data_IF_817576655403
#
_entry.id   IF_817576655403
#
_cell.length_a   1.000
_cell.length_b   1.000
_cell.length_c   1.000
_cell.angle_alpha   90.00
_cell.angle_beta   90.00
_cell.angle_gamma   90.00
#
_symmetry.space_group_name_H-M   'P 1'
#
loop_
_entity.id
_entity.type
_entity.pdbx_description
1 polymer ?
#
# COMPACT_ATOMS: atom_id res chain seq x y z
N UNK A 1 7.73 7.03 -28.12
CA UNK A 1 8.57 7.22 -27.13
C UNK A 1 8.23 5.34 -26.09
N UNK A 2 9.41 4.52 -26.44
CA UNK A 2 8.54 2.94 -25.45
C UNK A 2 8.11 3.11 -24.83
N UNK A 3 6.67 2.62 -24.61
CA UNK A 3 6.05 1.99 -23.52
C UNK A 3 6.20 1.40 -22.77
N UNK A 4 7.27 1.56 -22.41
CA UNK A 4 8.03 0.63 -21.45
C UNK A 4 7.19 0.27 -19.88
N UNK A 5 6.70 -1.02 -20.24
CA UNK A 5 6.27 -1.55 -19.55
C UNK A 5 6.61 -2.22 -18.04
N UNK A 6 6.58 -1.30 -16.70
CA UNK A 6 6.95 -1.49 -15.71
C UNK A 6 6.42 -3.03 -14.91
N UNK A 7 6.97 -3.81 -14.34
CA UNK A 7 6.72 -4.42 -13.99
C UNK A 7 6.51 -4.51 -11.90
N UNK A 8 5.76 -5.30 -11.64
CA UNK A 8 6.25 -5.04 -10.16
C UNK A 8 7.74 -5.13 -9.59
N UNK A 9 8.40 -6.18 -10.04
CA UNK A 9 9.92 -6.69 -9.65
C UNK A 9 10.63 -5.28 -10.63
N UNK A 10 10.64 -4.68 -11.36
CA UNK A 10 11.09 -3.71 -11.95
C UNK A 10 11.28 -2.77 -11.09
N UNK A 11 9.93 -2.24 -9.99
CA UNK A 11 9.74 -0.81 -9.50
C UNK A 11 10.68 -1.08 -8.18
N UNK A 12 10.75 -2.22 -7.68
CA UNK A 12 11.76 -2.74 -6.27
C UNK A 12 13.15 -2.62 -7.00
N UNK A 13 13.22 -3.28 -8.08
CA UNK A 13 14.58 -3.01 -8.62
C UNK A 13 15.30 -0.99 -8.24
N UNK A 14 14.19 -0.88 -9.23
CA UNK A 14 14.75 0.77 -9.13
C UNK A 14 14.87 1.57 -8.22
N UNK A 15 13.98 1.43 -6.95
CA UNK A 15 13.99 1.75 -5.92
C UNK A 15 15.66 0.83 -5.16
N UNK A 16 15.38 0.02 -4.82
CA UNK A 16 16.97 -0.78 -4.21
C UNK A 16 17.93 -0.13 -5.30
N UNK A 17 18.06 -0.07 -6.17
CA UNK A 17 19.20 0.69 -6.96
C UNK A 17 19.86 1.98 -6.53
N UNK A 18 18.24 2.59 -6.84
CA UNK A 18 18.59 4.07 -6.36
C UNK A 18 19.27 4.40 -4.87
N UNK A 19 18.73 3.86 -4.25
CA UNK A 19 18.72 3.82 -2.88
C UNK A 19 20.56 3.60 -2.76
N UNK A 20 21.17 2.39 -3.09
CA UNK A 20 22.23 1.87 -3.56
C UNK A 20 23.07 3.19 -3.70
N UNK A 21 22.43 4.07 -5.41
CA UNK A 21 23.64 5.04 -5.39
C UNK A 21 23.98 6.20 -4.62
N UNK A 22 22.56 6.35 -3.74
CA UNK A 22 22.68 7.07 -2.70
C UNK A 22 23.35 6.85 -1.53
N UNK A 23 23.74 5.35 -1.31
CA UNK A 23 24.48 5.00 -0.06
C UNK A 23 26.09 5.49 -0.34
N UNK A 24 26.58 5.11 -2.19
CA UNK A 24 27.53 4.89 -3.02
C UNK A 24 27.99 6.54 -2.84
N UNK A 25 26.83 7.44 -2.96
CA UNK A 25 27.30 8.84 -2.77
C UNK A 25 27.43 9.63 -1.70
N UNK A 26 27.23 8.48 -0.58
CA UNK A 26 27.69 9.03 0.95
C UNK A 26 26.17 9.84 1.60
N UNK A 27 25.21 9.83 0.66
CA UNK A 27 23.74 10.06 0.95
C UNK A 27 23.52 9.18 2.13
N UNK A 28 23.25 9.23 3.21
CA UNK A 28 22.10 8.22 3.92
C UNK A 28 20.86 8.88 3.91
N UNK A 29 20.08 8.65 3.36
CA UNK A 29 18.77 9.49 3.16
C UNK A 29 18.37 8.29 2.31
N UNK A 30 16.78 7.88 2.52
CA UNK A 30 15.74 7.24 1.74
C UNK A 30 15.85 7.99 0.27
N UNK A 31 15.32 6.92 -1.10
CA UNK A 31 14.76 7.62 -1.86
C UNK A 31 13.36 8.33 -2.00
N UNK A 32 13.89 9.61 -2.61
CA UNK A 32 12.54 10.23 -2.49
C UNK A 32 11.80 10.55 -3.90
N UNK A 33 10.77 10.98 -4.13
CA UNK A 33 9.42 10.40 -5.15
C UNK A 33 10.27 12.01 -6.19
N UNK A 34 10.88 12.58 -5.76
CA UNK A 34 12.02 13.79 -6.62
C UNK A 34 12.61 13.00 -6.85
N UNK A 35 13.51 11.50 -6.67
CA UNK A 35 14.75 11.12 -7.19
C UNK A 35 13.85 10.57 -8.72
N UNK A 36 13.22 10.52 -8.87
CA UNK A 36 12.59 9.32 -10.09
C UNK A 36 12.06 10.35 -10.85
N UNK A 37 11.57 10.12 -12.32
CA UNK A 37 10.51 10.45 -13.39
C UNK A 37 8.98 10.27 -12.85
N UNK A 38 7.96 11.35 -13.25
CA UNK A 38 6.86 10.97 -13.02
C UNK A 38 6.04 9.96 -13.37
N UNK A 39 6.65 9.32 -14.68
CA UNK A 39 6.48 7.87 -14.70
C UNK A 39 6.79 6.40 -13.62
N UNK A 40 7.90 6.68 -13.81
CA UNK A 40 8.20 5.87 -12.72
C UNK A 40 7.48 5.69 -11.22
N UNK A 41 7.61 7.38 -10.97
CA UNK A 41 6.64 7.31 -9.76
C UNK A 41 4.81 6.99 -9.22
N UNK A 42 4.46 6.98 -10.94
CA UNK A 42 3.17 6.57 -11.19
C UNK A 42 2.71 4.94 -11.24
N UNK A 43 4.16 4.52 -11.98
CA UNK A 43 4.37 3.08 -12.11
C UNK A 43 4.62 2.51 -10.65
N UNK A 44 5.66 2.78 -9.69
CA UNK A 44 5.49 2.62 -8.31
C UNK A 44 4.83 2.77 -7.26
N UNK A 45 4.07 3.21 -7.64
CA UNK A 45 2.92 4.08 -6.62
C UNK A 45 1.40 2.93 -7.16
N UNK A 46 1.05 2.66 -8.36
CA UNK A 46 -0.16 1.42 -9.10
C UNK A 46 0.67 -0.04 -8.74
N UNK A 47 2.00 -0.22 -8.66
CA UNK A 47 2.02 -1.47 -8.32
C UNK A 47 2.40 -2.02 -6.77
N UNK A 48 3.34 -0.99 -6.02
CA UNK A 48 3.75 -1.38 -4.72
C UNK A 48 2.73 -0.19 -3.56
N UNK A 49 1.52 0.59 -4.08
CA UNK A 49 1.40 0.87 -3.38
C UNK A 49 1.46 2.46 -3.27
N UNK A 50 1.48 3.41 -1.63
CA UNK A 50 1.55 4.30 -1.53
C UNK A 50 2.98 4.57 -0.98
N UNK A 51 3.43 5.18 -1.37
CA UNK A 51 5.39 5.20 -1.28
C UNK A 51 6.03 4.95 0.07
N UNK A 52 5.45 5.21 1.37
CA UNK A 52 6.01 4.14 2.67
C UNK A 52 5.83 3.13 2.45
N UNK A 53 4.96 2.35 1.56
CA UNK A 53 4.49 0.60 1.40
C UNK A 53 5.28 0.54 0.28
N UNK A 54 5.72 0.94 -0.63
CA UNK A 54 6.51 0.93 -1.79
C UNK A 54 7.94 0.44 -0.90
N UNK A 55 8.22 1.37 -0.22
CA UNK A 55 9.83 1.37 0.53
C UNK A 55 10.06 0.20 1.63
N UNK A 56 9.12 -0.03 2.01
CA UNK A 56 8.52 -1.24 3.17
C UNK A 56 8.92 -2.61 2.07
N UNK A 57 8.28 -2.25 1.13
CA UNK A 57 7.60 -3.63 -0.05
C UNK A 57 9.42 -4.08 -0.74
N UNK A 58 9.89 -3.06 -0.79
CA UNK A 58 11.38 -2.41 -1.18
C UNK A 58 12.36 -3.32 -0.10
N UNK A 59 12.11 -3.76 1.07
CA UNK A 59 13.18 -3.48 2.21
C UNK A 59 14.21 -2.63 2.70
N UNK A 60 13.90 -1.34 2.10
CA UNK A 60 14.62 -0.14 2.10
C UNK A 60 14.45 0.28 3.77
N UNK A 61 13.29 0.57 3.89
CA UNK A 61 12.69 1.01 5.49
C UNK A 61 11.75 -0.09 5.88
N UNK A 62 12.46 -0.70 7.40
CA UNK A 62 11.45 -1.70 8.16
C UNK A 62 10.33 -1.37 8.39
N UNK A 63 9.20 -2.54 7.72
CA UNK A 63 7.80 -2.48 8.21
C UNK A 63 7.17 -1.44 9.56
N UNK A 64 6.65 -0.41 9.11
CA UNK A 64 6.07 0.75 10.55
C UNK A 64 5.29 -0.86 11.26
N UNK A 65 5.31 -1.15 12.36
CA UNK A 65 4.92 -1.75 13.48
C UNK A 65 3.91 -0.69 14.63
N UNK A 66 3.19 0.03 14.31
CA UNK A 66 2.68 1.25 14.63
C UNK A 66 1.20 0.52 14.99
N UNK A 67 0.64 -0.45 14.61
CA UNK A 67 -1.00 -1.68 14.84
C UNK A 67 -1.88 -0.53 14.44
N UNK A 68 -1.49 0.63 13.81
CA UNK A 68 -2.74 1.12 12.90
C UNK A 68 -3.50 0.66 11.79
N UNK A 69 -2.59 -0.67 10.57
CA UNK A 69 -3.47 -1.19 9.63
C UNK A 69 -4.07 -2.30 10.67
N UNK A 70 -3.97 -2.79 11.53
CA UNK A 70 -4.76 -3.66 12.28
C UNK A 70 -6.20 -3.17 12.70
N UNK A 71 -5.88 -2.57 13.84
CA UNK A 71 -6.49 -1.41 13.78
C UNK A 71 -7.93 -1.09 13.00
N UNK A 72 -7.16 -0.33 11.57
CA UNK A 72 -8.23 -0.19 10.71
C UNK A 72 -8.71 -0.99 10.01
N UNK A 73 -8.32 -2.51 10.13
CA UNK A 73 -9.08 -3.90 9.37
C UNK A 73 -10.22 -4.15 10.72
N UNK A 74 -9.71 -4.56 12.07
CA UNK A 74 -10.58 -4.80 12.95
C UNK A 74 -12.16 -3.97 12.95
N UNK A 75 -11.85 -2.70 12.75
CA UNK A 75 -13.16 -1.19 12.68
C UNK A 75 -13.72 -1.91 11.09
N UNK A 76 -13.11 -2.36 10.62
CA UNK A 76 -13.93 -2.72 9.08
C UNK A 76 -14.32 -4.37 9.25
N UNK A 77 -13.89 -5.25 9.84
CA UNK A 77 -14.48 -6.21 10.02
C UNK A 77 -15.98 -5.62 10.88
N UNK A 78 -15.75 -5.40 11.83
CA UNK A 78 -16.99 -4.97 12.80
C UNK A 78 -18.16 -3.90 11.87
N UNK A 79 -17.66 -3.37 11.44
CA UNK A 79 -18.85 -2.55 10.30
C UNK A 79 -19.51 -3.41 9.36
N UNK A 80 -18.42 -4.51 8.88
CA UNK A 80 -19.15 -5.27 8.13
C UNK A 80 -19.87 -5.99 8.69
N UNK A 81 -19.83 -6.69 10.11
CA UNK A 81 -20.77 -7.33 10.85
C UNK A 81 -21.75 -6.93 11.50
N UNK A 82 -21.67 -5.27 11.82
CA UNK A 82 -22.67 -4.76 12.14
C UNK A 82 -24.17 -4.95 11.27
N UNK A 83 -23.27 -3.98 9.89
CA UNK A 83 -24.29 -4.12 8.67
C UNK A 83 -24.95 -5.14 7.90
N UNK A 84 -24.25 -6.40 8.18
CA UNK A 84 -24.76 -8.05 8.06
C UNK A 84 -26.07 -8.17 9.15
N UNK A 85 -25.83 -8.05 10.74
CA UNK A 85 -26.23 -7.99 11.44
C UNK A 85 -28.08 -7.18 11.21
N UNK A 86 -27.50 -6.10 11.35
CA UNK A 86 -28.96 -5.12 10.97
C UNK A 86 -29.86 -5.60 9.44
N UNK A 87 -29.14 -6.23 8.69
CA UNK A 87 -30.25 -7.13 7.37
C UNK A 87 -31.01 -8.45 7.89
N UNK A 88 -30.06 -9.25 8.78
CA UNK A 88 -30.66 -9.94 9.44
C UNK A 88 -31.89 -10.25 10.09
N UNK A 89 -31.56 -8.83 10.76
CA UNK A 89 -32.55 -8.27 11.90
C UNK A 89 -34.13 -7.82 10.91
N UNK A 90 -33.69 -6.83 10.34
CA UNK A 90 -34.85 -6.33 8.89
C UNK A 90 -35.64 -7.84 8.83
N UNK A 91 -34.98 -8.50 7.37
CA UNK A 91 -35.62 -9.77 7.46
C UNK A 91 -36.33 -10.75 8.17
N UNK A 92 -36.28 -10.79 9.46
CA UNK A 92 -36.36 -11.81 10.95
C UNK A 92 -37.90 -10.94 11.04
N UNK A 93 -37.79 -9.14 11.38
CA UNK A 93 -38.80 -8.61 12.18
C UNK A 93 -39.66 -8.58 10.38
N UNK A 94 -39.33 -8.70 9.44
CA UNK A 94 -40.73 -8.59 8.52
C UNK A 94 -40.98 -10.53 8.54
N UNK A 95 -40.51 -11.15 8.45
CA UNK A 95 -41.08 -12.52 8.60
C UNK A 95 -42.00 -12.59 10.17
N UNK A 96 -41.79 -12.09 10.51
CA UNK A 96 -42.76 -12.55 12.08
C UNK A 96 -44.00 -11.40 11.91
N UNK A 97 -44.02 -10.59 11.15
CA UNK A 97 -44.76 -9.70 11.05
C UNK A 97 -46.13 -10.22 10.35
N UNK A 98 -46.44 -11.37 9.84
CA UNK A 98 -47.30 -11.81 8.74
C UNK A 98 -48.18 -13.27 9.87
#
# INVERSE_FOLDING_TARGET
>A
MSDKKYSKEDCISLLKNKYNDLQSSGLSRYPQRSDFSDREVVAIKAFLGPWPRALETAEIKPPRDDGKLQKNKEQRIRAKRAKIAARKKSENDEASGN
#
